data_IF_839526021821
#
_entry.id   IF_839526021821
#
_cell.length_a   1.000
_cell.length_b   1.000
_cell.length_c   1.000
_cell.angle_alpha   90.00
_cell.angle_beta   90.00
_cell.angle_gamma   90.00
#
_symmetry.space_group_name_H-M   'P 1'
#
loop_
_entity.id
_entity.type
_entity.pdbx_description
1 polymer ?
#
# COMPACT_ATOMS: atom_id res chain seq x y z
N UNK A 1 44.09 -11.54 -31.48
CA UNK A 1 42.73 -11.82 -31.33
C UNK A 1 42.65 -12.18 -29.26
N UNK A 2 42.12 -11.00 -28.72
CA UNK A 2 42.21 -11.44 -27.28
C UNK A 2 41.04 -11.13 -27.15
N UNK A 3 40.71 -12.65 -26.17
CA UNK A 3 39.39 -13.27 -25.55
C UNK A 3 38.97 -12.27 -24.04
N UNK A 4 37.85 -11.50 -24.69
CA UNK A 4 37.20 -10.00 -23.35
C UNK A 4 37.28 -11.45 -22.34
N UNK A 5 37.86 -11.64 -20.86
CA UNK A 5 37.36 -12.73 -20.17
C UNK A 5 35.78 -12.13 -19.57
N UNK A 6 34.95 -13.06 -19.51
CA UNK A 6 33.76 -12.30 -19.09
C UNK A 6 33.79 -12.12 -17.61
N UNK A 7 33.84 -11.37 -16.62
CA UNK A 7 33.70 -11.43 -15.43
C UNK A 7 32.82 -11.67 -14.66
N UNK A 8 32.69 -13.18 -14.01
CA UNK A 8 31.94 -13.58 -13.39
C UNK A 8 31.65 -12.57 -12.10
N UNK A 9 30.66 -11.86 -11.68
CA UNK A 9 30.01 -11.76 -11.02
C UNK A 9 30.42 -12.34 -9.53
N UNK A 10 30.87 -12.23 -8.23
CA UNK A 10 30.78 -12.71 -6.86
C UNK A 10 29.16 -13.27 -6.70
N UNK A 11 28.90 -14.32 -5.97
CA UNK A 11 27.97 -14.67 -5.68
C UNK A 11 27.53 -13.90 -4.23
N UNK A 12 26.13 -13.25 -4.12
CA UNK A 12 25.59 -11.69 -3.52
C UNK A 12 25.91 -10.79 -4.13
N UNK A 13 26.19 -10.55 -5.17
CA UNK A 13 25.90 -9.21 -6.06
C UNK A 13 25.13 -9.06 -6.89
N UNK A 14 24.41 -10.01 -7.13
CA UNK A 14 23.18 -10.20 -8.20
C UNK A 14 21.82 -10.09 -7.44
N UNK A 15 22.01 -10.54 -5.92
CA UNK A 15 20.70 -9.98 -5.36
C UNK A 15 20.75 -8.25 -5.03
N UNK A 16 22.24 -8.25 -4.32
CA UNK A 16 22.22 -6.39 -4.16
C UNK A 16 21.66 -5.36 -5.13
N UNK A 17 22.02 -5.70 -6.36
CA UNK A 17 21.59 -5.57 -7.97
C UNK A 17 20.25 -5.69 -8.11
N UNK A 18 19.84 -6.60 -7.57
CA UNK A 18 17.78 -6.65 -7.84
C UNK A 18 17.25 -5.86 -7.13
N UNK A 19 17.76 -5.62 -5.53
CA UNK A 19 17.35 -5.11 -4.90
C UNK A 19 17.50 -3.48 -5.23
N UNK A 20 18.12 -2.75 -5.34
CA UNK A 20 18.93 -1.22 -5.73
C UNK A 20 17.82 -0.98 -7.44
N UNK A 21 17.91 -2.28 -7.86
CA UNK A 21 16.45 -1.71 -9.42
C UNK A 21 15.09 -1.75 -9.14
N UNK A 22 14.81 -2.43 -7.62
CA UNK A 22 13.38 -2.64 -6.91
C UNK A 22 13.30 -1.33 -6.62
N UNK A 23 13.96 -0.59 -5.56
CA UNK A 23 14.10 0.81 -5.01
C UNK A 23 14.13 1.84 -5.37
N UNK A 24 15.49 1.86 -6.15
CA UNK A 24 15.28 3.15 -7.55
C UNK A 24 14.29 2.94 -8.65
N UNK A 25 13.22 1.73 -8.99
CA UNK A 25 12.24 1.80 -9.61
C UNK A 25 10.95 2.50 -8.62
N UNK A 26 10.83 2.23 -7.80
CA UNK A 26 10.08 2.18 -6.49
C UNK A 26 9.93 3.92 -6.33
N UNK A 27 10.92 4.44 -5.73
CA UNK A 27 11.44 6.00 -5.73
C UNK A 27 11.14 7.41 -6.96
N UNK A 28 11.12 5.91 -8.14
CA UNK A 28 10.96 7.03 -9.28
C UNK A 28 9.80 7.29 -9.67
N UNK A 29 8.78 5.89 -9.96
CA UNK A 29 7.18 6.02 -9.66
C UNK A 29 6.69 7.19 -8.52
N UNK A 30 7.25 6.91 -7.52
CA UNK A 30 6.94 7.85 -6.38
C UNK A 30 6.91 9.43 -6.92
N UNK A 31 8.23 9.89 -7.41
CA UNK A 31 8.54 10.90 -7.62
C UNK A 31 8.15 12.03 -8.58
N UNK A 32 8.23 11.00 -9.64
CA UNK A 32 7.67 11.21 -11.15
C UNK A 32 6.27 11.88 -11.53
N UNK A 33 6.48 13.03 -11.92
CA UNK A 33 5.27 13.57 -11.80
C UNK A 33 4.23 12.63 -13.46
N UNK A 34 4.88 12.12 -14.13
CA UNK A 34 4.36 11.01 -15.13
C UNK A 34 5.30 9.54 -15.16
N UNK A 35 4.56 8.99 -14.10
CA UNK A 35 5.00 7.65 -14.03
C UNK A 35 5.10 6.73 -15.15
N UNK A 36 3.67 6.77 -15.90
CA UNK A 36 3.52 6.67 -17.01
C UNK A 36 4.64 6.37 -18.36
N UNK A 37 5.21 7.08 -18.30
CA UNK A 37 7.15 7.64 -19.03
C UNK A 37 7.76 6.69 -18.42
N UNK A 38 7.86 6.20 -17.65
CA UNK A 38 9.22 5.82 -16.83
C UNK A 38 9.68 4.65 -17.77
N UNK A 39 10.72 4.28 -18.27
CA UNK A 39 11.82 3.32 -18.70
C UNK A 39 13.08 3.02 -18.15
N UNK A 40 13.23 1.73 -18.68
CA UNK A 40 14.51 1.15 -18.09
C UNK A 40 15.70 1.64 -18.36
N UNK A 41 16.01 2.59 -19.20
CA UNK A 41 16.86 3.65 -19.26
C UNK A 41 17.28 4.66 -18.23
N UNK A 42 16.35 4.99 -17.59
CA UNK A 42 16.06 5.65 -16.64
C UNK A 42 16.32 5.01 -15.29
N UNK A 43 16.11 3.75 -14.80
CA UNK A 43 15.92 2.69 -13.91
C UNK A 43 17.37 2.26 -14.13
N UNK A 44 17.93 2.34 -15.13
CA UNK A 44 19.50 1.90 -15.08
C UNK A 44 20.47 2.90 -14.92
N UNK A 45 20.19 4.17 -15.34
CA UNK A 45 20.68 5.11 -14.26
C UNK A 45 20.92 6.16 -13.66
N UNK A 46 19.46 5.41 -12.70
CA UNK A 46 19.26 6.04 -11.41
C UNK A 46 20.09 5.14 -10.55
N UNK A 47 20.55 3.97 -10.62
CA UNK A 47 21.22 2.88 -10.07
C UNK A 47 22.63 2.62 -10.67
N UNK A 48 23.15 3.53 -11.70
CA UNK A 48 24.18 3.53 -12.38
C UNK A 48 24.81 2.30 -12.94
N UNK A 49 24.06 1.66 -13.92
CA UNK A 49 24.53 0.40 -14.52
C UNK A 49 24.27 0.55 -16.06
N UNK A 50 24.41 -0.76 -16.52
CA UNK A 50 24.14 -0.77 -18.23
C UNK A 50 22.46 -0.65 -18.05
N UNK A 51 21.75 -0.71 -18.89
CA UNK A 51 20.56 -1.20 -19.58
C UNK A 51 20.10 -2.74 -19.79
N UNK A 52 21.32 -3.20 -20.02
CA UNK A 52 21.01 -4.55 -20.24
C UNK A 52 21.63 -5.69 -19.03
N UNK A 53 21.85 -4.81 -18.01
CA UNK A 53 22.37 -5.56 -16.59
C UNK A 53 20.89 -5.99 -16.08
N UNK A 54 20.22 -5.48 -16.62
CA UNK A 54 18.32 -5.32 -15.90
C UNK A 54 18.15 -6.35 -15.98
N UNK A 55 17.76 -6.89 -17.35
CA UNK A 55 17.94 -8.25 -17.99
C UNK A 55 17.95 -9.44 -17.50
N UNK A 56 18.92 -9.26 -16.72
CA UNK A 56 19.39 -10.87 -15.69
C UNK A 56 18.79 -11.09 -14.99
N UNK A 57 17.67 -9.55 -14.40
CA UNK A 57 17.08 -10.01 -13.09
C UNK A 57 15.58 -9.72 -13.46
N UNK A 58 14.56 -8.76 -14.43
CA UNK A 58 13.77 -9.00 -15.12
C UNK A 58 13.55 -9.30 -16.25
N UNK A 59 12.22 -9.94 -17.13
CA UNK A 59 11.87 -9.63 -18.43
C UNK A 59 12.33 -8.44 -19.02
N UNK A 60 11.65 -7.66 -18.21
CA UNK A 60 10.71 -6.33 -18.83
C UNK A 60 10.62 -5.45 -17.52
N UNK A 61 10.23 -4.03 -18.15
CA UNK A 61 10.16 -2.72 -17.14
C UNK A 61 8.35 -3.51 -16.69
N UNK A 62 7.46 -4.04 -17.06
CA UNK A 62 6.27 -4.50 -16.66
C UNK A 62 6.71 -5.32 -15.65
N UNK A 63 7.84 -6.58 -15.51
CA UNK A 63 7.84 -7.26 -14.50
C UNK A 63 8.78 -6.82 -13.13
N UNK A 64 9.83 -5.56 -13.37
CA UNK A 64 9.97 -5.15 -12.73
C UNK A 64 8.98 -4.07 -11.63
N UNK A 65 8.07 -3.41 -12.47
CA UNK A 65 7.24 -2.27 -11.89
C UNK A 65 6.04 -3.65 -10.80
N UNK A 66 5.66 -4.32 -11.44
CA UNK A 66 4.88 -5.64 -10.78
C UNK A 66 5.66 -6.22 -9.76
N UNK A 67 6.73 -6.39 -9.64
CA UNK A 67 7.67 -6.71 -8.03
C UNK A 67 7.35 -5.54 -7.38
N UNK A 68 7.50 -4.63 -7.59
CA UNK A 68 7.58 -2.93 -6.75
C UNK A 68 6.59 -2.87 -6.56
N UNK A 69 5.25 -3.17 -7.24
CA UNK A 69 3.98 -2.35 -6.28
C UNK A 69 3.63 -3.95 -5.43
N UNK A 70 4.09 -5.51 -5.98
CA UNK A 70 3.99 -6.22 -4.71
C UNK A 70 4.49 -5.62 -3.23
N UNK A 71 5.42 -5.54 -3.65
CA UNK A 71 6.21 -5.19 -2.01
C UNK A 71 5.81 -4.28 -1.33
N UNK A 72 4.96 -2.50 -2.12
CA UNK A 72 4.75 -1.53 -1.45
C UNK A 72 3.15 -2.16 -0.63
N UNK A 73 2.15 -3.34 -1.34
CA UNK A 73 1.38 -3.75 -1.04
C UNK A 73 1.08 -4.93 0.25
N UNK A 74 2.24 -5.77 0.19
CA UNK A 74 2.50 -6.38 1.11
C UNK A 74 3.30 -5.72 2.70
N UNK A 75 4.46 -4.55 2.15
CA UNK A 75 4.26 -3.64 3.34
C UNK A 75 3.43 -2.61 3.78
N UNK A 76 1.94 -2.15 3.10
CA UNK A 76 0.99 -1.90 3.68
C UNK A 76 0.34 -2.86 4.73
N UNK A 77 0.23 -4.37 4.09
CA UNK A 77 -0.48 -5.07 4.54
C UNK A 77 0.06 -5.67 5.78
N UNK A 78 1.61 -5.58 6.19
CA UNK A 78 2.50 -5.84 7.32
C UNK A 78 1.95 -4.63 8.32
N UNK A 79 2.14 -3.55 7.83
CA UNK A 79 1.63 -2.14 8.64
C UNK A 79 0.64 -2.32 8.72
N UNK A 80 -1.01 -2.36 8.35
CA UNK A 80 -2.03 -2.89 8.97
C UNK A 80 -2.59 -3.85 10.09
N UNK A 81 -1.43 -4.67 9.80
CA UNK A 81 -1.27 -6.33 10.76
C UNK A 81 -0.73 -6.06 12.08
N UNK A 82 0.22 -5.18 12.21
CA UNK A 82 1.14 -4.73 13.13
C UNK A 82 0.20 -4.14 13.54
N UNK A 83 -0.38 -2.43 13.31
CA UNK A 83 -1.23 -1.74 14.20
C UNK A 83 -2.42 -2.73 14.89
N UNK A 84 -3.18 -3.86 13.96
CA UNK A 84 -4.45 -4.50 14.68
C UNK A 84 -3.81 -5.66 15.39
N UNK A 85 -2.63 -6.21 15.38
CA UNK A 85 -2.10 -6.99 16.74
C UNK A 85 -2.34 -7.06 18.05
N UNK A 86 -2.19 -5.26 18.45
CA UNK A 86 -1.92 -4.60 19.22
C UNK A 86 -3.37 -4.37 19.85
N UNK A 87 -4.80 -5.12 19.59
CA UNK A 87 -5.97 -4.89 19.83
C UNK A 87 -6.21 -6.15 19.96
N UNK A 88 -7.69 -5.30 21.51
CA UNK A 88 -8.43 -6.58 21.81
C UNK A 88 -9.98 -6.78 21.77
N UNK A 89 -9.99 -5.92 20.15
CA UNK A 89 -11.47 -5.94 20.00
C UNK A 89 -12.03 -5.97 18.53
N UNK A 90 -12.97 -6.48 18.34
CA UNK A 90 -13.10 -6.69 16.57
C UNK A 90 -13.30 -5.20 15.84
N UNK A 91 -14.14 -4.32 16.66
CA UNK A 91 -13.79 -2.37 16.40
C UNK A 91 -12.95 -2.15 16.21
N UNK A 92 -11.32 -2.10 17.42
CA UNK A 92 -10.68 -1.74 17.62
C UNK A 92 -9.74 -2.37 16.68
N UNK A 93 -9.29 -3.60 16.19
CA UNK A 93 -8.80 -4.09 14.64
C UNK A 93 -9.25 -3.39 13.68
N UNK A 94 -10.62 -3.08 13.14
CA UNK A 94 -10.85 -2.31 12.23
C UNK A 94 -10.57 -1.08 12.37
N UNK A 95 -10.90 -0.21 13.59
CA UNK A 95 -10.17 0.93 13.60
C UNK A 95 -8.81 1.32 13.27
N UNK A 96 -8.05 0.44 13.91
CA UNK A 96 -6.44 0.45 13.87
C UNK A 96 -5.78 -0.09 12.56
N UNK A 97 -6.67 -0.92 11.82
CA UNK A 97 -5.93 -1.21 9.71
C UNK A 97 -6.76 0.19 9.34
N UNK A 98 -7.39 0.35 9.75
CA UNK A 98 -7.92 1.56 8.68
C UNK A 98 -7.19 3.08 9.09
N UNK A 99 -6.75 3.29 10.18
CA UNK A 99 -6.01 4.17 11.13
C UNK A 99 -4.39 4.48 10.03
N UNK A 100 -3.96 2.68 10.53
CA UNK A 100 -2.56 2.71 9.81
C UNK A 100 -2.60 2.87 8.22
N UNK A 101 -3.76 2.53 7.51
CA UNK A 101 -4.04 2.72 5.91
C UNK A 101 -3.93 4.30 6.16
N UNK A 102 -4.90 5.08 6.22
CA UNK A 102 -4.52 6.33 6.00
C UNK A 102 -3.43 7.57 6.43
N UNK A 103 -3.09 7.13 7.58
CA UNK A 103 -1.86 7.77 8.04
C UNK A 103 -0.59 7.45 7.13
N UNK A 104 -0.43 5.71 6.74
CA UNK A 104 0.82 5.94 5.94
C UNK A 104 -0.13 6.25 4.21
N UNK A 105 -0.82 6.66 3.88
CA UNK A 105 -1.33 6.98 3.01
C UNK A 105 -0.83 8.87 2.42
N UNK A 106 -1.28 8.93 3.84
CA UNK A 106 -1.12 10.53 3.66
C UNK A 106 0.52 10.99 4.11
N UNK A 107 0.73 10.45 5.00
CA UNK A 107 2.76 10.19 4.98
C UNK A 107 3.42 9.99 3.74
N UNK A 108 3.07 9.24 2.92
CA UNK A 108 3.59 8.66 1.48
C UNK A 108 3.12 8.66 0.30
N UNK A 109 2.51 10.15 0.21
CA UNK A 109 1.68 10.66 -1.33
C UNK A 109 2.09 10.49 -2.49
N UNK A 110 3.32 9.80 -2.82
CA UNK A 110 4.02 9.31 -3.85
C UNK A 110 4.00 7.98 -4.09
N UNK A 111 3.98 7.32 -3.08
CA UNK A 111 4.21 5.92 -2.90
C UNK A 111 2.45 5.01 -3.09
N UNK A 112 1.99 5.92 -2.20
CA UNK A 112 0.04 5.91 -2.38
C UNK A 112 -0.40 6.42 -4.09
N UNK A 113 -0.27 6.98 -4.24
CA UNK A 113 -0.37 7.08 -6.10
C UNK A 113 0.22 6.06 -6.72
N UNK A 114 0.83 5.50 -6.38
CA UNK A 114 2.07 4.40 -7.23
C UNK A 114 1.06 3.13 -7.17
N UNK A 115 0.53 2.91 -5.95
CA UNK A 115 -0.32 1.58 -6.12
C UNK A 115 -1.51 1.37 -6.02
N UNK A 116 -2.19 3.05 -5.48
CA UNK A 116 -3.54 3.06 -5.96
C UNK A 116 -4.17 3.88 -7.37
N UNK A 117 -3.10 4.74 -7.80
CA UNK A 117 -3.76 6.10 -8.60
C UNK A 117 -3.73 6.24 -10.11
N UNK A 118 -3.44 5.09 -10.37
CA UNK A 118 -3.68 4.33 -12.07
C UNK A 118 -3.07 5.18 -12.83
N UNK A 119 -1.61 5.51 -12.29
CA UNK A 119 -0.51 6.25 -13.53
C UNK A 119 0.19 5.47 -13.74
N UNK A 120 0.02 4.16 -14.16
CA UNK A 120 0.99 3.12 -14.36
C UNK A 120 1.27 3.30 -16.15
N UNK A 121 2.59 2.56 -16.04
CA UNK A 121 2.71 2.22 -18.16
C UNK A 121 1.33 1.55 -18.58
N UNK A 122 0.68 1.63 -20.04
CA UNK A 122 -0.47 0.84 -20.16
C UNK A 122 0.08 -0.55 -20.27
N UNK A 123 0.94 -1.38 -19.93
CA UNK A 123 1.45 -2.74 -20.55
C UNK A 123 1.47 -3.36 -18.75
N UNK A 124 1.52 -2.16 -17.65
CA UNK A 124 1.16 -2.56 -16.53
C UNK A 124 -0.65 -2.83 -15.78
N UNK A 125 -0.52 -4.15 -16.43
CA UNK A 125 -1.96 -4.39 -16.00
C UNK A 125 -2.20 -3.97 -14.75
N UNK A 126 -3.81 -3.70 -14.12
CA UNK A 126 -3.78 -3.11 -13.19
C UNK A 126 -3.98 -4.42 -12.15
N UNK A 127 -2.61 -4.31 -10.87
CA UNK A 127 -2.95 -5.35 -10.27
C UNK A 127 -4.02 -5.53 -9.28
N UNK A 128 -4.77 -5.58 -9.69
CA UNK A 128 -6.46 -5.02 -8.84
C UNK A 128 -7.18 -6.45 -8.82
N UNK A 129 -7.05 -7.48 -9.79
CA UNK A 129 -7.87 -8.92 -9.82
C UNK A 129 -7.09 -10.02 -8.85
N UNK A 130 -5.91 -9.80 -9.16
CA UNK A 130 -5.62 -10.92 -8.44
C UNK A 130 -4.31 -11.15 -7.50
N UNK A 131 -3.81 -10.26 -6.35
CA UNK A 131 -2.88 -10.12 -5.53
C UNK A 131 -3.06 -9.31 -4.34
N UNK A 132 -1.67 -8.62 -3.99
CA UNK A 132 -1.99 -8.51 -2.67
C UNK A 132 -2.55 -7.25 -2.21
N UNK A 133 -2.93 -6.25 -3.12
CA UNK A 133 -4.28 -5.61 -2.94
C UNK A 133 -5.74 -5.87 -2.81
N UNK A 134 -5.86 -7.08 -3.97
CA UNK A 134 -7.24 -8.21 -3.42
C UNK A 134 -7.25 -8.56 -1.75
N UNK A 135 -6.00 -9.01 -1.55
CA UNK A 135 -5.84 -9.82 0.20
C UNK A 135 -6.03 -8.75 0.72
N UNK A 136 -5.93 -7.35 0.99
CA UNK A 136 -5.84 -6.18 1.55
C UNK A 136 -7.25 -5.79 1.86
N UNK A 137 -8.29 -6.20 0.62
CA UNK A 137 -9.55 -5.31 0.55
C UNK A 137 -10.36 -6.79 1.47
N UNK A 138 -10.11 -8.31 1.18
CA UNK A 138 -10.32 -8.99 2.02
C UNK A 138 -10.53 -8.81 2.85
N UNK A 139 -9.12 -8.54 3.95
CA UNK A 139 -8.72 -8.46 5.01
C UNK A 139 -9.63 -7.19 5.81
N UNK A 140 -9.82 -6.37 5.02
CA UNK A 140 -11.10 -4.85 5.58
C UNK A 140 -12.46 -5.60 5.45
N UNK A 141 -12.71 -6.29 4.92
CA UNK A 141 -13.68 -6.97 4.49
C UNK A 141 -13.98 -7.61 6.26
N UNK A 142 -13.08 -8.84 6.25
CA UNK A 142 -12.98 -9.43 7.00
C UNK A 142 -13.46 -8.82 8.73
N UNK A 143 -12.21 -7.70 8.91
CA UNK A 143 -12.43 -7.11 10.20
C UNK A 143 -13.67 -5.94 10.18
N UNK A 144 -14.05 -5.39 9.27
CA UNK A 144 -15.82 -4.53 9.07
C UNK A 144 -16.82 -5.69 9.81
N UNK A 145 -16.74 -7.08 8.85
CA UNK A 145 -17.45 -7.97 9.46
C UNK A 145 -17.37 -8.69 10.94
N UNK A 146 -16.36 -8.48 11.20
CA UNK A 146 -16.22 -8.95 12.64
C UNK A 146 -16.98 -8.06 13.53
N UNK A 147 -16.49 -6.94 13.59
CA UNK A 147 -16.92 -5.53 14.08
C UNK A 147 -18.66 -5.83 14.21
N UNK A 148 -19.19 -5.78 12.96
CA UNK A 148 -20.50 -5.38 12.41
C UNK A 148 -21.43 -6.39 13.43
N UNK A 149 -21.18 -8.23 13.61
CA UNK A 149 -21.35 -8.64 14.69
C UNK A 149 -21.17 -8.82 15.75
N UNK A 150 -20.23 -8.33 16.58
CA UNK A 150 -20.18 -7.73 17.66
C UNK A 150 -21.27 -6.41 18.07
N UNK A 151 -21.92 -5.87 17.49
CA UNK A 151 -22.73 -4.90 17.08
C UNK A 151 -24.33 -5.73 17.22
N UNK A 152 -24.31 -6.38 17.04
CA UNK A 152 -25.57 -7.72 16.65
C UNK A 152 -25.97 -7.33 15.50
N UNK A 153 -25.80 -6.97 14.19
CA UNK A 153 -25.60 -7.06 13.04
C UNK A 153 -25.76 -8.52 12.34
N UNK A 154 -26.34 -9.58 11.93
CA UNK A 154 -26.05 -10.80 10.68
C UNK A 154 -26.44 -10.19 9.63
N UNK A 155 -25.18 -10.05 8.39
CA UNK A 155 -24.87 -10.16 7.19
C UNK A 155 -24.61 -11.42 6.53
N UNK A 156 -25.59 -11.18 5.05
CA UNK A 156 -24.95 -12.28 4.31
C UNK A 156 -23.31 -11.73 3.98
N UNK A 157 -22.95 -13.17 3.05
CA UNK A 157 -21.39 -13.27 2.41
C UNK A 157 -21.54 -11.47 1.53
N UNK A 158 -22.76 -11.78 0.75
CA UNK A 158 -22.92 -10.65 -0.41
C UNK A 158 -22.34 -9.37 0.81
N UNK A 159 -23.58 -9.00 1.28
CA UNK A 159 -23.70 -7.58 2.22
C UNK A 159 -22.34 -7.52 2.75
N UNK A 160 -21.98 -8.39 3.60
CA UNK A 160 -20.71 -7.82 3.69
C UNK A 160 -19.42 -7.59 2.66
N UNK A 161 -19.02 -8.54 2.01
CA UNK A 161 -18.36 -8.04 1.02
C UNK A 161 -18.92 -6.51 0.39
N UNK A 162 -20.55 -6.22 0.17
CA UNK A 162 -20.50 -4.65 -0.35
C UNK A 162 -20.29 -3.84 0.81
N UNK A 163 -20.52 -3.96 1.99
CA UNK A 163 -20.22 -2.99 2.77
C UNK A 163 -18.58 -2.84 3.05
N UNK A 164 -18.18 -3.64 2.94
CA UNK A 164 -16.58 -3.73 2.67
C UNK A 164 -15.98 -2.93 1.73
N UNK A 165 -16.56 -2.73 0.20
CA UNK A 165 -16.31 -2.39 -0.75
C UNK A 165 -16.95 -0.86 -0.41
N UNK A 166 -17.71 -0.65 0.05
CA UNK A 166 -18.02 0.26 0.67
C UNK A 166 -17.01 1.39 1.82
N UNK A 167 -16.59 0.87 2.18
CA UNK A 167 -15.44 1.43 3.17
C UNK A 167 -14.41 1.40 2.67
N UNK A 168 -13.69 0.44 1.91
CA UNK A 168 -12.39 0.62 0.94
C UNK A 168 -12.60 1.75 0.10
N UNK A 169 -13.85 1.85 -0.78
CA UNK A 169 -13.92 3.47 -1.50
C UNK A 169 -14.17 4.90 -0.73
N UNK A 170 -14.60 4.63 0.47
CA UNK A 170 -14.43 5.85 0.96
C UNK A 170 -13.08 6.40 1.56
N UNK A 171 -12.63 5.27 2.47
CA UNK A 171 -10.68 5.17 2.46
C UNK A 171 -9.61 5.72 1.32
N UNK A 172 -10.22 5.37 0.29
CA UNK A 172 -9.58 5.49 -0.54
C UNK A 172 -9.77 7.03 -1.27
N UNK A 173 -11.04 7.45 -1.43
CA UNK A 173 -11.39 8.86 -1.44
C UNK A 173 -10.89 10.04 -0.70
N UNK A 174 -10.89 9.67 0.34
CA UNK A 174 -10.30 10.42 1.62
C UNK A 174 -9.12 10.66 1.59
N UNK A 175 -8.38 9.62 1.63
CA UNK A 175 -6.62 9.92 1.63
C UNK A 175 -6.48 10.37 -0.15
N UNK A 176 -6.93 10.26 -0.90
CA UNK A 176 -6.55 10.67 -2.17
C UNK A 176 -7.29 12.47 -2.37
N UNK A 177 -8.13 12.84 -1.96
CA UNK A 177 -8.72 13.62 -2.39
C UNK A 177 -7.76 14.49 -0.86
N UNK A 178 -7.24 14.56 0.56
CA UNK A 178 -6.34 14.79 1.00
C UNK A 178 -5.16 15.27 0.74
N UNK A 179 -4.66 13.82 0.01
CA UNK A 179 -3.56 14.12 -0.96
C UNK A 179 -3.36 15.64 -1.90
N UNK A 180 -4.62 15.05 -2.67
CA UNK A 180 -4.57 16.26 -4.14
C UNK A 180 -4.99 17.45 -3.59
N UNK A 181 -5.71 18.01 -2.69
CA UNK A 181 -6.34 19.23 -2.50
C UNK A 181 -5.96 19.79 -0.97
N UNK A 182 -4.38 19.77 -1.10
CA UNK A 182 -3.90 20.78 0.11
C UNK A 182 -4.60 22.07 0.36
N UNK A 183 -4.85 23.00 -0.19
CA UNK A 183 -5.47 23.88 -0.44
C UNK A 183 -6.92 24.08 0.72
N UNK A 184 -7.79 22.85 0.85
CA UNK A 184 -8.85 22.93 1.57
C UNK A 184 -8.63 22.98 3.26
N UNK A 185 -9.81 23.61 3.68
CA UNK A 185 -9.38 23.56 4.70
C UNK A 185 -9.93 22.24 5.50
N UNK A 186 -9.15 21.09 5.90
CA UNK A 186 -9.48 19.80 5.66
C UNK A 186 -9.64 19.86 7.57
N UNK A 187 -10.69 19.02 7.97
CA UNK A 187 -10.39 18.74 9.20
C UNK A 187 -9.78 17.66 9.60
N UNK A 188 -8.99 17.11 10.68
CA UNK A 188 -7.93 15.92 11.19
C UNK A 188 -8.62 15.10 10.06
N UNK A 189 -7.57 14.49 9.71
CA UNK A 189 -7.76 13.17 9.37
C UNK A 189 -8.27 11.58 9.90
N UNK A 190 -7.92 11.88 10.94
CA UNK A 190 -8.79 10.59 12.58
C UNK A 190 -10.05 11.30 12.57
N UNK A 191 -10.72 12.61 12.47
CA UNK A 191 -11.63 12.85 12.56
C UNK A 191 -12.64 12.83 11.61
N UNK A 192 -11.73 12.57 10.43
CA UNK A 192 -13.02 12.10 9.29
C UNK A 192 -12.61 10.62 9.40
N UNK A 193 -11.47 9.84 9.49
CA UNK A 193 -11.73 8.72 9.57
C UNK A 193 -13.05 8.09 10.55
N UNK A 194 -12.96 9.04 11.95
CA UNK A 194 -13.84 8.35 12.80
C UNK A 194 -15.45 8.18 12.46
N UNK A 195 -15.57 9.63 11.97
CA UNK A 195 -17.08 9.35 11.09
C UNK A 195 -17.08 8.71 9.99
N UNK A 196 -16.24 8.14 9.02
CA UNK A 196 -16.19 7.18 8.07
C UNK A 196 -16.60 5.47 8.61
N UNK A 197 -15.42 5.45 9.90
CA UNK A 197 -15.97 4.45 10.53
C UNK A 197 -17.36 4.14 11.25
N UNK A 198 -18.05 5.46 12.11
CA UNK A 198 -19.41 5.47 12.83
C UNK A 198 -20.43 5.05 11.53
N UNK A 199 -20.15 5.69 10.35
CA UNK A 199 -21.40 5.41 9.34
C UNK A 199 -21.27 3.95 8.94
N UNK A 200 -20.37 3.12 8.93
CA UNK A 200 -20.30 1.68 8.41
C UNK A 200 -20.68 0.66 9.74
N UNK A 201 -19.95 1.22 11.05
CA UNK A 201 -20.37 0.10 12.00
C UNK A 201 -21.26 0.48 12.90
N UNK A 202 -22.27 1.78 12.80
CA UNK A 202 -23.08 1.89 14.04
C UNK A 202 -22.97 2.60 15.03
N UNK A 203 -21.38 2.54 15.43
CA UNK A 203 -21.12 3.04 16.40
C UNK A 203 -20.90 4.84 16.08
N UNK A 204 -21.02 5.15 17.66
CA UNK A 204 -20.69 6.25 18.32
C UNK A 204 -19.25 7.04 18.30
N UNK A 205 -19.46 8.38 17.46
CA UNK A 205 -17.81 8.84 17.15
C UNK A 205 -16.67 8.49 18.18
N UNK A 206 -17.54 8.69 19.47
CA UNK A 206 -16.83 9.12 20.63
C UNK A 206 -16.30 7.32 21.37
N UNK A 207 -17.02 6.49 21.13
CA UNK A 207 -16.40 5.23 20.99
C UNK A 207 -15.50 4.75 20.28
N UNK A 208 -15.13 5.49 19.00
CA UNK A 208 -14.22 4.86 17.91
C UNK A 208 -12.87 6.14 18.22
N UNK A 209 -12.81 7.22 18.26
CA UNK A 209 -12.31 8.01 19.21
C UNK A 209 -11.48 7.34 20.37
N UNK A 210 -12.06 6.94 21.62
CA UNK A 210 -11.66 6.35 22.57
C UNK A 210 -10.73 4.84 21.84
N UNK A 211 -10.91 4.44 20.99
CA UNK A 211 -10.29 3.29 21.03
C UNK A 211 -8.90 3.69 19.99
N UNK A 212 -9.11 4.75 19.04
CA UNK A 212 -7.71 5.03 18.01
C UNK A 212 -6.82 5.62 19.13
N UNK A 213 -7.39 6.46 20.23
CA UNK A 213 -6.77 6.93 21.13
C UNK A 213 -5.31 6.00 21.98
N UNK A 214 -6.19 5.02 22.17
CA UNK A 214 -5.04 3.42 23.03
C UNK A 214 -4.37 3.19 22.13
N UNK A 215 -4.38 3.35 20.84
CA UNK A 215 -3.66 2.63 19.58
C UNK A 215 -2.64 3.87 18.80
N UNK A 216 -1.77 4.42 19.53
CA UNK A 216 -1.09 5.65 18.81
C UNK A 216 -0.84 4.74 17.96
N UNK A 217 -0.72 5.33 16.35
CA UNK A 217 -0.21 4.90 14.86
C UNK A 217 1.24 5.20 15.13
N UNK A 218 2.25 4.45 15.65
CA UNK A 218 3.68 4.15 15.48
C UNK A 218 4.23 4.34 13.48
N UNK A 219 3.87 5.45 13.38
CA UNK A 219 4.47 5.54 11.80
C UNK A 219 6.02 4.23 11.79
N UNK A 220 6.15 3.07 11.63
CA UNK A 220 7.50 1.91 12.12
C UNK A 220 7.96 2.38 10.66
N UNK A 221 9.55 2.83 10.98
CA UNK A 221 10.50 2.98 9.99
C UNK A 221 11.26 1.22 9.60
N UNK A 222 10.24 0.44 10.29
CA UNK A 222 11.24 -1.01 9.92
C UNK A 222 9.78 -1.71 9.97
N UNK A 223 9.01 -2.08 8.75
CA UNK A 223 8.23 -3.39 9.24
C UNK A 223 9.35 -4.56 8.90
N UNK A 224 9.38 -5.66 9.80
CA UNK A 224 10.37 -6.60 10.17
C UNK A 224 9.95 -7.91 9.60
N UNK A 225 8.77 -7.63 8.66
CA UNK A 225 8.26 -8.70 7.72
C UNK A 225 8.98 -8.81 6.04
N UNK A 226 10.20 -8.52 6.04
CA UNK A 226 11.04 -8.39 4.77
C UNK A 226 12.25 -8.96 4.57
N UNK A 227 12.27 -9.97 5.57
CA UNK A 227 13.67 -10.87 5.63
C UNK A 227 13.50 -12.07 5.13
#
# INVERSE_FOLDING_TARGET
>A
MEQATRHRNPRGQGQVLRDQLVEATGRLLATMDRPETLTLRQVAREVGVAPASIYSHFADLTALIEHVLKLRYEELGCLMNDAAAATTSPLAELSARCAAYAHWGVEHPGEYRTIIGGGMPEQVAPLNAHGAGEELLNTLVRALAAASRQGGKPSTADEQWQAGLILWTGMHGLVSLYNSHGNLPWPALDELLTQLLSLHTGRTTTEIEELMAGYPITTADHCECAQ
#
